data_IF_072851805842
#
_entry.id   IF_072851805842
#
_cell.length_a   1.000
_cell.length_b   1.000
_cell.length_c   1.000
_cell.angle_alpha   90.00
_cell.angle_beta   90.00
_cell.angle_gamma   90.00
#
_symmetry.space_group_name_H-M   'P 1'
#
loop_
_entity.id
_entity.type
_entity.pdbx_description
1 polymer ?
#
# COMPACT_ATOMS: atom_id res chain seq x y z
N UNK A 1 35.14 -75.97 -40.26
CA UNK A 1 36.18 -75.12 -41.24
C UNK A 1 36.39 -74.00 -40.21
N UNK A 2 37.98 -73.48 -40.28
CA UNK A 2 38.38 -72.63 -39.70
C UNK A 2 38.13 -71.12 -38.96
N UNK A 3 38.65 -71.23 -38.03
CA UNK A 3 39.11 -70.12 -37.07
C UNK A 3 39.94 -69.01 -37.87
N UNK A 4 39.75 -67.44 -37.70
CA UNK A 4 40.51 -66.62 -36.71
C UNK A 4 40.26 -65.55 -36.53
N UNK A 5 40.99 -65.48 -35.45
CA UNK A 5 40.76 -64.18 -34.39
C UNK A 5 41.09 -62.83 -35.11
N UNK A 6 40.40 -61.69 -34.14
CA UNK A 6 41.05 -60.45 -33.96
C UNK A 6 41.27 -59.59 -32.79
N UNK A 7 42.05 -59.13 -32.22
CA UNK A 7 42.32 -58.22 -30.79
C UNK A 7 42.29 -57.36 -31.57
N UNK A 8 42.85 -56.61 -30.10
CA UNK A 8 42.98 -55.21 -29.76
C UNK A 8 42.39 -53.88 -29.69
N UNK A 9 42.08 -52.69 -29.32
CA UNK A 9 42.22 -52.27 -27.80
C UNK A 9 41.37 -50.84 -27.42
N UNK A 10 42.09 -49.76 -26.27
CA UNK A 10 40.51 -49.58 -25.86
C UNK A 10 41.17 -47.61 -26.38
N UNK A 11 39.68 -46.99 -25.96
CA UNK A 11 39.96 -45.53 -25.14
C UNK A 11 39.14 -44.26 -24.76
N UNK A 12 39.01 -44.08 -23.58
CA UNK A 12 38.64 -42.35 -23.38
C UNK A 12 37.75 -42.63 -21.94
N UNK A 13 38.33 -43.20 -20.52
CA UNK A 13 37.42 -42.51 -19.72
C UNK A 13 37.28 -41.07 -19.72
N UNK A 14 35.71 -40.42 -19.24
CA UNK A 14 35.60 -39.36 -19.03
C UNK A 14 35.52 -39.41 -17.50
N UNK A 15 35.60 -38.04 -17.36
CA UNK A 15 35.00 -37.64 -15.64
C UNK A 15 33.87 -36.58 -15.32
N UNK A 16 33.03 -37.02 -14.59
CA UNK A 16 31.97 -36.34 -14.69
C UNK A 16 32.16 -34.81 -13.75
N UNK A 17 33.00 -33.89 -14.08
CA UNK A 17 33.18 -32.14 -13.30
C UNK A 17 31.75 -31.90 -13.66
N UNK A 18 30.70 -32.21 -12.80
CA UNK A 18 29.34 -31.33 -13.19
C UNK A 18 28.82 -30.76 -11.98
N UNK A 19 29.31 -31.59 -10.60
CA UNK A 19 28.67 -31.66 -9.36
C UNK A 19 29.04 -30.30 -8.41
N UNK A 20 30.40 -29.66 -8.94
CA UNK A 20 30.35 -28.46 -8.48
C UNK A 20 29.83 -27.06 -8.62
N UNK A 21 29.44 -26.89 -9.52
CA UNK A 21 28.59 -25.52 -10.08
C UNK A 21 27.52 -25.28 -9.64
N UNK A 22 26.71 -26.40 -9.58
CA UNK A 22 25.56 -26.63 -9.11
C UNK A 22 24.87 -25.77 -7.49
N UNK A 23 26.47 -25.92 -7.16
CA UNK A 23 26.00 -25.65 -5.53
C UNK A 23 26.57 -24.51 -5.11
N UNK A 24 26.90 -23.93 -6.03
CA UNK A 24 27.60 -22.35 -5.77
C UNK A 24 26.44 -20.83 -6.47
N UNK A 25 26.24 -21.41 -7.52
CA UNK A 25 24.52 -20.95 -8.32
C UNK A 25 23.51 -21.24 -7.29
N UNK A 26 23.13 -21.88 -6.68
CA UNK A 26 22.17 -21.59 -5.71
C UNK A 26 22.09 -20.86 -4.46
N UNK A 27 23.52 -21.01 -4.29
CA UNK A 27 23.80 -19.76 -2.71
C UNK A 27 23.53 -18.49 -3.08
N UNK A 28 24.18 -18.11 -4.77
CA UNK A 28 24.17 -16.67 -5.34
C UNK A 28 22.79 -16.64 -5.40
N UNK A 29 21.74 -16.85 -5.81
CA UNK A 29 20.35 -16.76 -5.70
C UNK A 29 19.63 -16.68 -4.68
N UNK A 30 19.94 -17.46 -3.04
CA UNK A 30 19.59 -17.54 -2.10
C UNK A 30 20.12 -15.89 -1.22
N UNK A 31 21.49 -15.74 -1.90
CA UNK A 31 22.23 -14.09 -1.35
C UNK A 31 21.20 -13.25 -2.36
N UNK A 32 20.93 -13.04 -3.32
CA UNK A 32 19.64 -12.39 -4.07
C UNK A 32 18.46 -12.12 -3.54
N UNK A 33 17.99 -13.05 -2.86
CA UNK A 33 16.18 -13.05 -2.63
C UNK A 33 16.28 -12.84 -0.78
N UNK A 34 17.46 -12.18 -0.31
CA UNK A 34 17.81 -11.46 0.57
C UNK A 34 17.50 -10.46 1.12
N UNK A 35 18.38 -9.64 -0.44
CA UNK A 35 18.73 -8.34 -0.70
C UNK A 35 17.17 -7.10 -1.18
N UNK A 36 16.39 -7.97 -1.44
CA UNK A 36 15.42 -7.20 -1.73
C UNK A 36 14.29 -7.35 -0.94
N UNK A 37 14.41 -7.54 0.27
CA UNK A 37 13.22 -7.51 1.23
C UNK A 37 12.65 -6.42 2.06
N UNK A 38 13.56 -5.07 1.70
CA UNK A 38 12.72 -3.79 2.57
C UNK A 38 12.12 -2.98 1.47
N UNK A 39 11.72 -3.51 0.40
CA UNK A 39 10.34 -2.95 -0.58
C UNK A 39 9.39 -3.22 0.35
N UNK A 40 9.04 -3.43 1.60
CA UNK A 40 7.69 -3.33 2.19
C UNK A 40 7.28 -2.00 2.39
N UNK A 41 6.48 -2.10 0.87
CA UNK A 41 5.47 -0.81 0.89
C UNK A 41 4.49 -0.86 1.85
N UNK A 42 4.80 0.34 2.47
CA UNK A 42 3.84 0.58 3.35
C UNK A 42 2.43 0.76 2.97
N UNK A 43 1.91 -0.30 3.19
CA UNK A 43 0.39 -0.39 2.58
C UNK A 43 -0.45 0.59 3.02
N UNK A 44 -1.37 1.39 2.69
CA UNK A 44 -1.81 2.67 2.90
C UNK A 44 -3.36 1.61 3.56
N UNK A 45 -3.40 1.70 4.87
CA UNK A 45 -4.68 1.17 5.95
C UNK A 45 -6.05 2.16 5.84
N UNK A 46 -7.00 1.29 5.17
CA UNK A 46 -8.17 1.78 5.05
C UNK A 46 -9.26 1.02 6.52
N UNK A 47 -9.78 2.50 7.12
CA UNK A 47 -10.57 2.18 8.24
C UNK A 47 -11.84 2.76 8.02
N UNK A 48 -12.86 2.40 8.84
CA UNK A 48 -14.07 2.77 9.67
C UNK A 48 -12.86 4.15 10.23
N UNK A 49 -14.24 4.97 10.88
CA UNK A 49 -13.48 6.30 11.85
C UNK A 49 -14.64 7.23 12.38
N UNK A 50 -14.88 7.55 13.39
CA UNK A 50 -15.28 8.48 13.99
C UNK A 50 -14.35 9.70 13.90
N UNK A 51 -14.49 10.72 13.83
CA UNK A 51 -13.49 11.85 14.06
C UNK A 51 -13.98 12.74 14.73
N UNK A 52 -13.04 13.27 15.73
CA UNK A 52 -13.50 14.25 16.83
C UNK A 52 -12.35 15.73 16.47
N UNK A 53 -12.91 16.74 15.68
CA UNK A 53 -11.67 18.15 16.13
C UNK A 53 -11.57 18.20 16.92
N UNK A 54 -9.98 18.48 17.15
CA UNK A 54 -9.04 18.73 18.08
C UNK A 54 -8.69 20.06 17.88
N UNK A 55 -7.92 20.89 16.49
CA UNK A 55 -7.58 21.98 16.45
C UNK A 55 -7.46 22.19 14.84
N UNK A 56 -7.11 22.65 14.39
CA UNK A 56 -6.46 23.87 12.98
C UNK A 56 -5.13 24.01 13.48
N UNK A 57 -4.43 23.43 12.20
CA UNK A 57 -2.43 23.53 12.37
C UNK A 57 -2.39 24.99 11.69
N UNK A 58 -1.43 25.86 11.64
CA UNK A 58 -0.62 26.50 11.01
C UNK A 58 0.33 25.78 9.66
N UNK A 59 0.03 25.01 9.19
CA UNK A 59 0.64 24.22 8.04
C UNK A 59 -0.28 24.15 7.53
N UNK A 60 -0.14 24.62 6.11
CA UNK A 60 -0.91 24.80 4.55
C UNK A 60 -1.06 23.23 4.03
N UNK A 61 -2.07 22.66 3.89
CA UNK A 61 -2.67 21.63 3.16
C UNK A 61 -2.48 21.76 1.64
N UNK A 62 -3.25 22.57 1.30
CA UNK A 62 -3.19 23.35 -0.25
C UNK A 62 -2.55 24.78 -0.46
N UNK A 63 -2.38 25.03 -1.40
CA UNK A 63 -2.24 26.39 -1.81
C UNK A 63 -2.90 26.74 -2.98
N UNK A 64 -3.13 27.73 -2.93
CA UNK A 64 -3.39 28.58 -4.65
C UNK A 64 -2.40 29.88 -4.87
N UNK A 65 -2.61 29.69 -6.20
CA UNK A 65 -1.52 30.63 -6.89
C UNK A 65 -2.52 31.05 -7.89
N UNK A 66 -2.38 32.80 -7.69
CA UNK A 66 -2.77 33.55 -8.91
C UNK A 66 -2.27 34.20 -10.32
N UNK A 67 -0.92 33.51 -9.92
CA UNK A 67 0.24 34.29 -11.21
C UNK A 67 0.67 32.78 -11.15
N UNK A 68 2.13 33.22 -11.49
CA UNK A 68 3.43 31.98 -12.27
C UNK A 68 4.46 32.46 -10.57
N UNK A 69 4.25 33.79 -9.97
CA UNK A 69 4.78 33.75 -9.15
C UNK A 69 5.30 33.22 -7.82
N UNK A 70 5.65 32.22 -7.33
CA UNK A 70 5.62 32.06 -6.32
C UNK A 70 5.09 32.63 -4.88
N UNK A 71 5.40 34.68 -4.88
CA UNK A 71 4.92 35.56 -4.15
C UNK A 71 2.86 35.49 -4.45
N UNK A 72 2.85 35.29 -5.24
CA UNK A 72 0.79 34.86 -5.73
C UNK A 72 0.74 33.98 -5.19
N UNK A 73 1.19 32.91 -4.59
CA UNK A 73 0.64 31.74 -3.68
C UNK A 73 0.47 31.96 -2.25
N UNK A 74 -1.10 31.79 -2.37
CA UNK A 74 -1.67 31.78 -0.82
C UNK A 74 -2.25 30.39 0.07
N UNK A 75 -1.93 30.30 1.35
CA UNK A 75 -2.71 29.01 1.52
C UNK A 75 -3.87 28.98 1.15
N UNK A 76 -4.19 27.99 0.59
CA UNK A 76 -6.01 27.55 0.23
C UNK A 76 -6.46 26.57 1.27
N UNK A 77 -6.13 25.59 1.95
CA UNK A 77 -6.50 24.87 3.11
C UNK A 77 -5.37 24.35 4.35
N UNK A 78 -5.73 24.64 5.16
CA UNK A 78 -4.76 24.52 6.10
C UNK A 78 -5.05 22.64 6.51
N UNK A 79 -4.03 21.96 7.29
CA UNK A 79 -4.52 20.71 7.93
C UNK A 79 -4.83 20.85 9.41
N UNK A 80 -5.97 19.89 9.95
CA UNK A 80 -6.91 19.63 10.90
C UNK A 80 -6.52 18.75 11.41
N UNK A 81 -5.99 18.76 12.98
CA UNK A 81 -6.23 17.77 14.04
C UNK A 81 -7.29 16.88 14.19
N UNK A 82 -7.63 15.45 14.26
CA UNK A 82 -8.67 15.02 14.86
C UNK A 82 -8.12 13.47 15.16
N UNK A 83 -8.69 13.77 16.73
CA UNK A 83 -8.66 12.40 17.35
C UNK A 83 -9.85 11.28 16.93
N UNK A 84 -9.33 10.41 16.19
CA UNK A 84 -9.71 9.05 15.09
C UNK A 84 -10.05 8.18 16.13
N UNK A 85 -11.36 7.47 16.01
CA UNK A 85 -11.66 6.38 16.95
C UNK A 85 -12.05 4.81 16.13
N UNK A 86 -11.39 4.39 16.25
CA UNK A 86 -11.25 3.05 14.76
C UNK A 86 -12.84 2.14 15.49
N UNK A 87 -13.12 2.39 14.25
CA UNK A 87 -14.47 1.11 14.36
C UNK A 87 -14.25 -0.12 13.40
N UNK A 88 -13.77 -0.07 12.18
CA UNK A 88 -13.83 -1.61 12.05
C UNK A 88 -12.38 -1.03 10.70
N UNK A 89 -11.38 -2.14 10.79
CA UNK A 89 -9.75 -2.01 10.08
C UNK A 89 -10.45 -2.42 8.55
N UNK A 90 -10.64 -2.08 7.27
CA UNK A 90 -10.68 -2.70 6.12
C UNK A 90 -9.75 -3.48 5.43
N UNK A 91 -8.71 -2.84 5.42
CA UNK A 91 -7.36 -3.36 5.00
C UNK A 91 -6.12 -2.83 5.67
N UNK A 92 -5.23 -3.90 6.35
CA UNK A 92 -4.23 -3.52 6.49
C UNK A 92 -4.04 -3.64 8.11
N UNK A 93 -3.55 -3.59 8.95
CA UNK A 93 -3.34 -4.08 10.32
C UNK A 93 -2.89 -2.87 11.74
N UNK A 94 -4.03 -2.35 12.01
CA UNK A 94 -4.04 -1.13 13.36
C UNK A 94 -4.29 -1.99 14.03
N UNK A 95 -3.77 -1.95 15.73
CA UNK A 95 -4.22 -2.55 16.75
C UNK A 95 -4.57 -1.43 17.93
N UNK A 96 -4.25 -0.02 17.66
CA UNK A 96 -5.00 0.85 18.65
C UNK A 96 -6.21 1.12 17.83
N UNK A 97 -7.31 1.49 19.12
CA UNK A 97 -8.44 1.34 18.98
C UNK A 97 -8.68 3.45 18.61
N UNK A 98 -8.09 4.04 19.12
CA UNK A 98 -7.75 5.52 18.88
C UNK A 98 -6.50 5.72 18.57
N UNK A 99 -6.53 6.62 17.49
CA UNK A 99 -5.48 7.46 17.12
C UNK A 99 -5.67 8.91 16.62
N UNK A 100 -4.69 9.44 16.41
CA UNK A 100 -4.41 11.32 15.81
C UNK A 100 -4.24 11.26 14.67
N UNK A 101 -5.15 11.58 13.66
CA UNK A 101 -4.59 11.79 12.46
C UNK A 101 -4.73 12.90 11.66
N UNK A 102 -4.31 13.50 11.11
CA UNK A 102 -4.26 14.78 10.07
C UNK A 102 -4.84 14.97 9.00
N UNK A 103 -5.59 15.69 8.54
CA UNK A 103 -6.42 15.61 7.44
C UNK A 103 -6.74 17.32 6.63
N UNK A 104 -6.41 17.40 5.98
CA UNK A 104 -6.32 18.98 5.25
C UNK A 104 -7.30 18.89 3.60
N UNK A 105 -8.55 19.48 3.55
CA UNK A 105 -9.29 19.46 2.40
C UNK A 105 -10.11 20.95 3.03
N UNK A 106 -9.80 21.59 1.57
CA UNK A 106 -10.36 22.76 1.59
C UNK A 106 -12.20 22.66 1.96
N UNK A 107 -12.58 24.28 2.56
CA UNK A 107 -13.75 24.13 3.34
C UNK A 107 -14.53 22.99 4.43
N UNK A 108 -13.21 22.10 5.29
CA UNK A 108 -13.89 21.51 5.62
C UNK A 108 -14.46 21.86 7.05
N UNK A 109 -15.42 21.80 7.27
CA UNK A 109 -16.47 22.21 8.68
C UNK A 109 -15.31 21.87 10.27
N UNK A 110 -14.95 22.36 10.87
CA UNK A 110 -14.52 22.42 12.29
C UNK A 110 -15.67 21.15 12.76
N UNK A 111 -15.72 20.20 13.34
CA UNK A 111 -16.82 19.21 13.53
C UNK A 111 -16.50 18.04 14.03
N UNK A 112 -17.24 17.35 14.17
CA UNK A 112 -17.49 15.58 14.35
C UNK A 112 -17.86 15.44 13.36
N UNK A 113 -17.06 13.99 12.91
CA UNK A 113 -17.67 13.42 11.74
C UNK A 113 -17.80 11.85 12.10
N UNK A 114 -19.33 11.26 11.78
CA UNK A 114 -19.48 10.08 11.96
C UNK A 114 -18.97 9.11 11.02
N UNK A 115 -18.21 7.49 11.23
CA UNK A 115 -18.52 6.66 10.05
C UNK A 115 -17.97 7.14 8.74
N UNK A 116 -16.63 7.74 8.94
CA UNK A 116 -16.43 8.55 7.99
C UNK A 116 -15.13 6.88 7.64
N UNK A 117 -15.20 6.80 5.90
CA UNK A 117 -13.85 5.77 5.49
C UNK A 117 -12.98 6.64 5.26
N UNK A 118 -12.18 5.91 5.35
CA UNK A 118 -10.39 6.74 5.28
C UNK A 118 -9.32 5.98 4.86
N UNK A 119 -8.38 6.43 4.53
CA UNK A 119 -7.25 5.74 3.58
C UNK A 119 -6.19 6.88 4.26
N UNK A 120 -5.23 5.80 4.66
CA UNK A 120 -4.29 6.28 5.94
C UNK A 120 -3.37 6.42 5.53
N UNK A 121 -2.39 7.00 5.71
CA UNK A 121 -0.90 7.00 5.39
C UNK A 121 -0.24 7.52 6.85
N UNK A 122 0.75 6.56 7.22
CA UNK A 122 1.34 6.42 8.53
C UNK A 122 2.48 7.78 8.25
N UNK A 123 2.25 9.00 9.75
CA UNK A 123 3.31 9.84 9.48
C UNK A 123 4.80 8.95 10.35
N UNK A 124 5.76 8.86 9.75
CA UNK A 124 7.51 8.88 10.49
C UNK A 124 7.83 9.97 11.53
N UNK A 125 7.56 11.17 11.24
CA UNK A 125 7.52 12.02 12.24
C UNK A 125 6.57 13.36 12.65
N UNK A 126 5.67 12.75 12.94
CA UNK A 126 5.16 13.83 13.35
C UNK A 126 4.81 14.14 15.07
N UNK A 127 4.86 14.91 15.37
CA UNK A 127 4.18 15.33 17.10
C UNK A 127 2.62 14.88 17.21
N UNK A 128 1.96 15.26 16.23
CA UNK A 128 0.59 16.12 16.46
C UNK A 128 -0.49 14.73 16.12
N UNK A 129 0.04 14.01 15.37
CA UNK A 129 -0.65 13.01 14.45
C UNK A 129 -0.26 11.37 14.48
N UNK A 130 -0.47 10.31 14.55
CA UNK A 130 -0.04 9.29 14.27
C UNK A 130 -0.03 8.86 12.76
N UNK A 131 -1.15 9.30 11.92
CA UNK A 131 -1.69 8.91 10.52
C UNK A 131 -1.73 10.42 9.53
N UNK A 132 -1.77 10.31 8.62
CA UNK A 132 -2.68 11.43 7.67
C UNK A 132 -3.71 10.59 6.66
N UNK A 133 -4.86 10.98 6.59
CA UNK A 133 -5.76 10.74 5.66
C UNK A 133 -5.61 11.48 4.26
N UNK A 134 -5.33 10.18 3.40
CA UNK A 134 -4.93 10.53 2.14
C UNK A 134 -6.25 10.87 1.91
N UNK A 135 -7.34 10.41 1.52
CA UNK A 135 -8.74 10.45 0.89
C UNK A 135 -9.91 9.82 1.86
N UNK A 136 -11.14 10.54 2.33
CA UNK A 136 -12.14 10.02 3.01
C UNK A 136 -13.17 9.94 2.38
N UNK A 137 -14.56 9.17 2.97
CA UNK A 137 -15.67 9.31 2.19
C UNK A 137 -16.58 8.67 2.79
N UNK A 138 -17.72 9.01 2.69
CA UNK A 138 -18.99 8.48 3.68
C UNK A 138 -19.46 6.69 2.93
N UNK A 139 -19.71 6.06 3.84
CA UNK A 139 -19.87 4.53 3.42
C UNK A 139 -21.18 5.13 2.20
N UNK A 140 -21.86 5.95 1.60
CA UNK A 140 -22.44 6.35 0.51
C UNK A 140 -21.91 6.66 -0.97
N UNK A 141 -20.38 7.22 -0.75
CA UNK A 141 -19.57 7.56 -1.97
C UNK A 141 -18.01 6.62 -1.83
N UNK A 142 -17.77 5.62 -1.64
CA UNK A 142 -17.01 5.13 -1.84
C UNK A 142 -17.39 4.52 -3.78
N UNK A 143 -16.01 5.45 -4.38
CA UNK A 143 -15.72 4.47 -5.49
C UNK A 143 -15.08 3.74 -6.03
N UNK A 144 -14.55 2.79 -6.77
CA UNK A 144 -13.94 1.41 -6.99
C UNK A 144 -12.73 1.46 -7.48
N UNK A 145 -11.59 1.40 -6.53
CA UNK A 145 -10.41 1.04 -7.19
C UNK A 145 -10.20 0.62 -8.22
N UNK A 146 -9.57 1.55 -8.66
CA UNK A 146 -9.16 1.03 -10.28
C UNK A 146 -7.89 -0.47 -10.26
N UNK A 147 -8.19 -1.51 -10.32
CA UNK A 147 -6.80 -2.40 -10.04
C UNK A 147 -7.28 -2.67 -11.77
N UNK A 148 -5.91 -2.57 -12.81
CA UNK A 148 -5.71 -2.83 -14.25
C UNK A 148 -6.23 -4.39 -14.24
N UNK A 149 -7.67 -4.60 -14.45
CA UNK A 149 -7.91 -5.81 -15.70
C UNK A 149 -9.56 -5.45 -15.00
N UNK A 150 -10.26 -4.74 -15.82
CA UNK A 150 -12.35 -5.17 -15.78
C UNK A 150 -12.56 -6.92 -15.32
N UNK A 151 -12.57 -7.05 -14.57
CA UNK A 151 -14.16 -7.90 -14.28
C UNK A 151 -14.99 -7.62 -13.27
N UNK A 152 -16.18 -7.27 -13.55
CA UNK A 152 -16.71 -7.23 -12.37
C UNK A 152 -16.96 -8.08 -11.13
N UNK A 153 -15.96 -7.82 -10.39
CA UNK A 153 -16.26 -8.07 -9.04
C UNK A 153 -17.54 -7.94 -7.77
N UNK A 154 -18.49 -8.31 -7.94
CA UNK A 154 -19.08 -8.61 -6.95
C UNK A 154 -18.70 -8.83 -5.60
N UNK A 155 -17.91 -8.20 -5.05
CA UNK A 155 -16.96 -8.58 -3.86
C UNK A 155 -18.07 -8.50 -2.78
N UNK A 156 -18.88 -9.19 -2.28
CA UNK A 156 -19.30 -9.21 -1.05
C UNK A 156 -18.10 -9.68 -0.35
N UNK A 157 -18.17 -8.47 0.62
CA UNK A 157 -16.73 -8.30 2.15
C UNK A 157 -17.66 -9.42 2.86
N UNK A 158 -17.41 -10.53 3.18
CA UNK A 158 -17.66 -11.70 4.02
C UNK A 158 -17.63 -11.40 5.45
N UNK A 159 -17.30 -10.33 5.81
CA UNK A 159 -16.95 -9.72 7.04
C UNK A 159 -18.08 -8.44 7.09
N UNK A 160 -19.10 -8.30 6.24
CA UNK A 160 -19.66 -6.67 6.84
C UNK A 160 -21.42 -6.92 5.76
N UNK A 161 -22.21 -6.45 5.93
CA UNK A 161 -23.64 -6.38 5.49
C UNK A 161 -23.78 -4.77 4.27
N UNK A 162 -22.66 -4.68 4.07
CA UNK A 162 -22.42 -3.53 2.96
C UNK A 162 -22.12 -3.91 1.73
N UNK A 163 -23.01 -4.15 0.62
CA UNK A 163 -22.39 -4.05 -0.47
C UNK A 163 -22.35 -3.02 -1.24
N UNK A 164 -21.15 -3.09 -1.93
CA UNK A 164 -20.52 -1.97 -2.27
C UNK A 164 -21.11 -2.22 -4.10
N UNK A 165 -21.83 -0.89 -4.40
CA UNK A 165 -22.19 -0.82 -6.03
C UNK A 165 -21.56 0.09 -6.69
N UNK A 166 -20.43 -0.92 -7.43
CA UNK A 166 -19.25 -0.18 -8.97
C UNK A 166 -20.47 0.07 -10.11
N UNK A 167 -20.24 1.75 -10.20
CA UNK A 167 -21.08 2.09 -11.55
C UNK A 167 -19.78 2.23 -12.31
N UNK A 168 -20.05 1.92 -13.49
CA UNK A 168 -19.10 1.92 -15.14
C UNK A 168 -19.66 3.57 -15.06
N UNK A 169 -18.53 4.72 -15.53
CA UNK A 169 -18.50 5.88 -16.05
C UNK A 169 -19.28 5.71 -17.72
N UNK A 170 -20.41 6.15 -17.60
CA UNK A 170 -20.79 5.84 -19.29
C UNK A 170 -19.59 7.30 -20.18
#
# INVERSE_FOLDING_TARGET
MASPHYRKTPLHKKMPVTKALEHTMKKLLALILILLSPLAYTQDLVVVLDLKFIKETEDAAAWMCYGESDEDCHPWAYFYVFEAKVKKVISGELSKNKIRVLFGRHALKKGSHKSVIATLSKLEKSKEADYQILEWGTIKEMYCFSHDENKIYNVRLESSDIDLKCYEQE
#
